data_IF_156439819215
#
_entry.id   IF_156439819215
#
_cell.length_a   1.000
_cell.length_b   1.000
_cell.length_c   1.000
_cell.angle_alpha   90.00
_cell.angle_beta   90.00
_cell.angle_gamma   90.00
#
_symmetry.space_group_name_H-M   'P 1'
#
loop_
_entity.id
_entity.type
_entity.pdbx_description
1 polymer ?
#
# COMPACT_ATOMS: atom_id res chain seq x y z
N UNK A 1 3.69 23.87 -0.69
CA UNK A 1 2.43 24.18 0.02
C UNK A 1 2.18 25.54 0.56
N UNK A 2 3.04 25.91 1.64
CA UNK A 2 2.49 27.34 3.00
C UNK A 2 2.29 28.44 2.07
N UNK A 3 3.46 28.39 1.20
CA UNK A 3 3.44 29.79 -0.33
C UNK A 3 1.97 29.83 -0.43
N UNK A 4 1.36 28.98 -1.16
CA UNK A 4 0.37 28.54 -1.98
C UNK A 4 -1.09 28.89 -0.86
N UNK A 5 -1.18 28.69 0.18
CA UNK A 5 -2.06 28.74 1.37
C UNK A 5 -1.88 30.30 1.82
N UNK A 6 -0.67 30.59 1.96
CA UNK A 6 -0.51 31.96 2.25
C UNK A 6 -1.58 33.10 1.19
N UNK A 7 -0.97 32.52 0.10
CA UNK A 7 -1.44 33.68 -1.57
C UNK A 7 -3.03 33.19 -1.25
N UNK A 8 -4.15 32.00 -0.94
CA UNK A 8 -4.96 31.76 -1.26
C UNK A 8 -5.44 32.30 -0.07
N UNK A 9 -5.32 32.65 1.08
CA UNK A 9 -5.71 33.45 1.98
C UNK A 9 -5.51 34.98 1.70
N UNK A 10 -4.49 35.09 1.70
CA UNK A 10 -4.45 36.98 1.18
C UNK A 10 -5.05 37.19 -0.05
N UNK A 11 -5.67 36.51 -1.12
CA UNK A 11 -6.67 36.53 -2.55
C UNK A 11 -8.20 36.56 -1.72
N UNK A 12 -8.69 35.56 -0.87
CA UNK A 12 -9.78 35.67 -0.01
C UNK A 12 -10.09 36.67 0.96
N UNK A 13 -8.69 37.36 1.60
CA UNK A 13 -9.03 38.56 2.38
C UNK A 13 -9.38 39.79 1.59
N UNK A 14 -8.50 39.68 0.59
CA UNK A 14 -8.25 40.68 -0.77
C UNK A 14 -10.25 40.82 -1.24
N UNK A 15 -10.72 39.86 -1.52
CA UNK A 15 -12.12 40.11 -2.23
C UNK A 15 -12.61 40.55 -1.26
N UNK A 16 -12.76 39.94 0.17
CA UNK A 16 -13.20 40.36 1.58
C UNK A 16 -13.49 41.86 1.77
N UNK A 17 -11.96 42.27 1.83
CA UNK A 17 -11.66 43.52 1.73
C UNK A 17 -12.51 44.60 1.08
N UNK A 18 -12.58 44.46 -0.24
CA UNK A 18 -12.95 45.37 -1.48
C UNK A 18 -14.76 45.02 -1.27
N UNK A 19 -15.25 43.76 -1.43
CA UNK A 19 -16.72 43.54 -0.89
C UNK A 19 -17.44 44.56 0.34
N UNK A 20 -16.64 44.46 1.39
CA UNK A 20 -16.81 45.62 2.16
C UNK A 20 -16.78 46.49 1.99
N UNK A 21 -15.56 47.28 1.11
CA UNK A 21 -15.59 48.43 0.93
C UNK A 21 -16.56 48.91 -0.04
N UNK A 22 -16.74 48.41 -1.06
CA UNK A 22 -17.87 48.63 -1.65
C UNK A 22 -19.46 48.53 -0.82
N UNK A 23 -19.78 48.21 0.39
CA UNK A 23 -21.00 48.71 0.84
C UNK A 23 -20.97 49.43 1.23
N UNK A 24 -22.04 50.75 0.47
CA UNK A 24 -22.10 52.29 0.98
C UNK A 24 -22.67 51.84 3.00
N UNK A 25 -22.05 53.05 3.24
CA UNK A 25 -22.95 52.92 4.48
C UNK A 25 -24.22 53.23 5.10
N UNK A 26 -24.87 54.41 3.91
CA UNK A 26 -26.19 54.39 3.45
C UNK A 26 -27.34 53.06 3.78
N UNK A 27 -26.92 51.94 2.89
CA UNK A 27 -27.64 51.00 2.68
C UNK A 27 -27.39 50.12 4.54
N UNK A 28 -26.69 50.43 5.02
CA UNK A 28 -26.43 49.69 6.54
C UNK A 28 -27.33 50.59 7.39
N UNK A 29 -27.34 51.73 7.48
CA UNK A 29 -28.29 52.53 8.48
C UNK A 29 -29.91 52.15 7.97
N UNK A 30 -30.34 52.48 6.90
CA UNK A 30 -31.41 52.93 6.62
C UNK A 30 -32.75 51.62 5.85
N UNK A 31 -32.02 50.58 6.51
CA UNK A 31 -32.73 49.09 6.44
C UNK A 31 -33.73 49.16 5.16
N UNK A 32 -32.57 49.61 4.02
CA UNK A 32 -33.12 49.78 2.79
C UNK A 32 -33.62 47.85 2.15
N UNK A 33 -34.94 47.93 1.64
CA UNK A 33 -35.51 46.61 1.12
C UNK A 33 -34.51 46.33 0.43
N UNK A 34 -33.42 45.23 0.73
CA UNK A 34 -32.52 44.51 -0.54
C UNK A 34 -33.05 43.40 -0.95
N UNK A 35 -33.13 44.47 -2.07
CA UNK A 35 -33.03 43.36 -3.63
C UNK A 35 -32.36 42.37 -3.39
N UNK A 36 -33.05 41.32 -3.68
CA UNK A 36 -33.14 39.62 -3.73
C UNK A 36 -31.64 39.64 -4.28
N UNK A 37 -30.21 40.07 -3.85
CA UNK A 37 -29.24 40.01 -4.23
C UNK A 37 -28.93 38.15 -4.62
N UNK A 38 -28.41 38.05 -6.09
CA UNK A 38 -28.73 36.92 -6.38
C UNK A 38 -27.37 35.75 -5.43
N UNK A 39 -27.95 35.00 -4.71
CA UNK A 39 -27.48 34.22 -3.76
C UNK A 39 -26.81 33.17 -4.45
N UNK A 40 -26.61 33.20 -6.02
CA UNK A 40 -25.57 33.03 -6.58
C UNK A 40 -23.80 32.49 -6.29
N UNK A 41 -23.42 33.90 -5.51
CA UNK A 41 -21.98 33.35 -5.00
C UNK A 41 -22.23 32.50 -3.97
N UNK A 42 -22.97 32.31 -2.68
CA UNK A 42 -22.54 31.69 -1.99
C UNK A 42 -23.15 30.32 -1.90
N UNK A 43 -24.01 30.11 -3.30
CA UNK A 43 -24.41 28.71 -3.46
C UNK A 43 -23.67 28.23 -4.33
N UNK A 44 -22.72 29.07 -5.36
CA UNK A 44 -21.38 28.37 -6.13
C UNK A 44 -20.59 27.70 -5.06
N UNK A 45 -20.40 28.97 -3.89
CA UNK A 45 -19.46 28.28 -3.01
C UNK A 45 -19.39 27.03 -2.17
N UNK A 46 -20.73 26.78 -1.91
CA UNK A 46 -20.87 25.65 -1.39
C UNK A 46 -20.83 24.33 -1.87
N UNK A 47 -21.54 24.65 -3.27
CA UNK A 47 -21.12 23.58 -4.68
C UNK A 47 -20.00 23.31 -4.76
N UNK A 48 -18.85 24.39 -4.77
CA UNK A 48 -17.49 23.93 -4.44
C UNK A 48 -17.11 22.98 -3.56
N UNK A 49 -17.35 23.54 -2.08
CA UNK A 49 -17.00 22.88 -0.83
C UNK A 49 -17.61 21.71 -1.04
N UNK A 50 -18.86 21.25 -1.53
CA UNK A 50 -19.35 19.77 -1.79
C UNK A 50 -18.30 18.79 -2.52
N UNK A 51 -18.08 19.45 -3.84
CA UNK A 51 -17.69 18.98 -4.84
C UNK A 51 -15.63 18.41 -4.06
N UNK A 52 -15.10 19.48 -3.31
CA UNK A 52 -14.09 18.97 -2.90
C UNK A 52 -14.59 17.95 -1.51
N UNK A 53 -15.35 18.05 -0.98
CA UNK A 53 -15.61 17.14 0.02
C UNK A 53 -15.80 15.83 -0.64
N UNK A 54 -16.51 15.31 -1.57
CA UNK A 54 -16.81 14.45 -2.49
C UNK A 54 -16.12 13.87 -2.72
N UNK A 55 -14.50 14.68 -3.34
CA UNK A 55 -13.54 14.43 -4.00
C UNK A 55 -12.25 13.40 -2.94
N UNK A 56 -12.27 13.82 -1.83
CA UNK A 56 -11.85 13.36 -0.85
C UNK A 56 -12.34 12.15 0.00
N UNK A 57 -13.73 12.22 0.02
CA UNK A 57 -14.59 10.98 0.37
C UNK A 57 -14.68 9.71 -0.39
N UNK A 58 -14.17 9.73 -1.57
CA UNK A 58 -13.99 8.87 -2.89
C UNK A 58 -12.82 8.40 -2.96
N UNK A 59 -11.48 9.33 -2.68
CA UNK A 59 -10.37 9.01 -2.77
C UNK A 59 -9.82 7.97 -1.60
N UNK A 60 -10.05 8.49 -0.13
CA UNK A 60 -10.44 7.20 1.00
C UNK A 60 -11.19 6.33 0.83
N UNK A 61 -12.15 6.28 0.68
CA UNK A 61 -12.88 4.96 0.18
C UNK A 61 -12.23 4.00 -0.46
N UNK A 62 -11.83 4.95 -2.11
CA UNK A 62 -10.77 4.05 -2.53
C UNK A 62 -9.92 3.90 -2.26
N UNK A 63 -8.80 4.12 -1.67
CA UNK A 63 -7.65 3.82 -0.75
C UNK A 63 -7.66 2.72 0.27
N UNK A 64 -8.84 3.20 0.91
CA UNK A 64 -9.39 1.52 2.03
C UNK A 64 -9.75 0.63 1.26
N UNK A 65 -10.08 0.42 0.43
CA UNK A 65 -10.75 -0.67 -0.66
C UNK A 65 -9.44 -1.35 -1.22
N UNK A 66 -8.35 -1.00 -1.78
CA UNK A 66 -7.39 -0.74 -2.55
C UNK A 66 -6.30 -1.75 -1.56
N UNK A 67 -6.20 -0.90 -0.14
CA UNK A 67 -5.40 -1.24 0.74
C UNK A 67 -5.76 -2.60 1.42
N UNK A 68 -6.55 -2.79 1.64
CA UNK A 68 -7.32 -4.54 2.00
C UNK A 68 -7.03 -5.13 1.28
N UNK A 69 -7.16 -4.92 -0.31
CA UNK A 69 -6.70 -5.68 -1.43
C UNK A 69 -5.76 -6.48 -1.01
N UNK A 70 -4.66 -5.46 -1.65
CA UNK A 70 -3.27 -5.63 -1.46
C UNK A 70 -2.69 -6.55 -0.09
N UNK A 71 -3.41 -5.86 0.95
CA UNK A 71 -2.68 -6.97 2.27
C UNK A 71 -2.91 -8.35 1.81
N UNK A 72 -4.51 -8.76 1.39
CA UNK A 72 -5.12 -9.97 1.20
C UNK A 72 -3.87 -10.77 -0.30
N UNK A 73 -3.88 -9.43 -1.31
CA UNK A 73 -2.72 -10.19 -2.09
C UNK A 73 -1.38 -11.02 -2.43
N UNK A 74 -1.17 -9.77 -1.46
CA UNK A 74 0.32 -10.27 -1.27
C UNK A 74 0.74 -11.72 0.15
N UNK A 75 1.40 -12.27 -0.67
CA UNK A 75 1.65 -13.22 0.01
C UNK A 75 0.73 -14.30 0.71
N UNK A 76 -0.73 -14.90 0.10
CA UNK A 76 -1.56 -14.53 0.37
C UNK A 76 -1.58 -16.43 0.57
N UNK A 77 -0.35 -17.00 0.20
CA UNK A 77 -0.10 -18.42 0.89
C UNK A 77 0.02 -18.82 1.73
N UNK A 78 0.93 -17.48 2.65
CA UNK A 78 0.56 -17.72 3.90
C UNK A 78 -0.06 -17.17 4.82
N UNK A 79 -0.44 -18.25 5.82
CA UNK A 79 -1.57 -17.68 6.68
C UNK A 79 -1.28 -16.40 7.45
N UNK A 80 -2.52 -15.79 8.03
CA UNK A 80 -1.45 -14.56 9.55
C UNK A 80 -0.92 -15.06 10.19
N UNK A 81 -1.27 -16.21 10.40
CA UNK A 81 -0.65 -16.29 11.64
C UNK A 81 0.88 -17.20 11.43
N UNK A 82 1.35 -17.36 10.18
CA UNK A 82 2.72 -17.65 9.72
C UNK A 82 3.44 -16.37 9.08
N UNK A 83 2.43 -15.09 8.67
CA UNK A 83 3.18 -13.99 8.34
C UNK A 83 3.44 -13.08 10.00
N UNK A 84 2.73 -13.79 11.00
CA UNK A 84 3.12 -13.14 12.27
C UNK A 84 4.51 -13.96 12.93
N UNK A 85 4.56 -15.38 12.67
CA UNK A 85 6.01 -16.11 13.19
C UNK A 85 6.57 -16.17 12.42
N UNK A 86 6.91 -16.02 11.23
CA UNK A 86 8.08 -16.18 10.70
C UNK A 86 8.73 -14.81 11.10
N UNK A 87 9.72 -14.70 11.49
CA UNK A 87 11.12 -13.62 11.76
C UNK A 87 11.94 -13.94 10.81
N UNK A 88 12.20 -12.38 10.18
CA UNK A 88 12.43 -11.95 9.14
C UNK A 88 14.36 -11.23 9.93
N UNK A 89 14.65 -11.15 8.87
CA UNK A 89 16.59 -10.60 9.72
C UNK A 89 17.19 -10.43 8.43
N UNK A 90 17.61 -8.56 8.04
CA UNK A 90 18.89 -8.55 6.62
C UNK A 90 20.02 -8.96 7.13
N UNK A 91 20.87 -9.75 6.48
CA UNK A 91 22.68 -9.94 6.19
C UNK A 91 23.26 -9.29 5.42
N UNK A 92 22.93 -8.57 4.34
CA UNK A 92 23.57 -7.69 3.15
C UNK A 92 24.25 -6.79 4.26
N UNK A 93 25.24 -6.94 4.62
CA UNK A 93 26.27 -5.97 5.13
C UNK A 93 27.58 -6.56 4.30
N UNK A 94 28.19 -5.23 3.90
CA UNK A 94 29.64 -5.26 3.25
C UNK A 94 30.67 -5.75 4.29
N UNK A 95 30.64 -5.44 5.30
CA UNK A 95 31.31 -5.86 6.09
C UNK A 95 31.19 -7.53 6.67
N UNK A 96 30.04 -7.94 6.18
CA UNK A 96 30.34 -9.25 6.95
C UNK A 96 30.56 -10.27 5.71
N UNK A 97 31.26 -11.24 6.29
CA UNK A 97 32.19 -12.09 5.23
C UNK A 97 30.72 -13.45 4.96
N UNK A 98 30.40 -13.93 3.89
CA UNK A 98 29.21 -14.87 3.67
C UNK A 98 29.75 -15.64 4.79
N UNK A 99 30.55 -16.64 5.07
CA UNK A 99 30.91 -17.40 6.13
C UNK A 99 30.43 -16.78 7.00
N UNK A 100 30.82 -15.86 7.91
CA UNK A 100 29.94 -15.38 9.35
C UNK A 100 28.26 -15.55 9.08
N UNK A 101 27.96 -14.92 8.28
CA UNK A 101 26.98 -14.83 7.93
C UNK A 101 25.97 -16.67 8.21
N UNK A 102 26.63 -17.38 7.72
CA UNK A 102 26.46 -18.59 7.53
C UNK A 102 26.66 -19.25 8.92
N UNK A 103 27.32 -18.77 9.80
CA UNK A 103 27.91 -19.76 11.31
C UNK A 103 26.58 -18.64 11.97
N UNK A 104 26.26 -17.71 11.97
CA UNK A 104 24.93 -17.04 12.64
C UNK A 104 23.53 -17.43 11.96
N UNK A 105 23.46 -17.81 10.83
CA UNK A 105 22.35 -18.92 10.60
C UNK A 105 22.16 -20.24 11.10
N UNK A 106 23.58 -20.71 11.25
CA UNK A 106 23.59 -22.25 11.74
C UNK A 106 22.84 -22.10 13.81
N UNK A 107 23.54 -20.79 14.21
CA UNK A 107 23.38 -20.29 15.43
C UNK A 107 21.85 -20.36 15.72
N UNK A 108 21.02 -19.99 14.88
CA UNK A 108 20.05 -19.28 14.66
C UNK A 108 19.02 -20.72 14.95
N UNK A 109 19.64 -21.78 13.74
CA UNK A 109 18.72 -23.13 13.54
C UNK A 109 19.10 -23.62 15.20
N UNK A 110 19.89 -23.42 16.11
CA UNK A 110 20.14 -24.59 17.28
C UNK A 110 18.53 -24.10 18.43
N UNK A 111 17.71 -23.20 18.13
CA UNK A 111 16.95 -23.40 19.17
C UNK A 111 15.66 -23.94 18.78
N UNK A 112 15.08 -24.45 19.88
CA UNK A 112 14.22 -25.21 19.52
C UNK A 112 12.71 -25.34 18.76
N UNK A 113 12.51 -23.93 19.28
CA UNK A 113 11.77 -22.92 18.30
C UNK A 113 11.49 -23.03 17.08
N UNK A 114 12.70 -23.24 16.21
CA UNK A 114 13.20 -22.57 14.89
C UNK A 114 12.34 -24.30 14.17
N UNK A 115 11.76 -23.86 13.41
CA UNK A 115 10.80 -25.14 12.60
C UNK A 115 11.74 -25.18 11.39
N UNK A 116 11.78 -24.18 10.70
CA UNK A 116 12.89 -24.06 9.32
C UNK A 116 13.48 -22.71 9.20
N UNK A 117 14.17 -22.42 8.26
CA UNK A 117 15.20 -21.70 8.21
C UNK A 117 15.13 -21.27 6.45
N UNK A 118 14.79 -19.89 5.89
CA UNK A 118 14.92 -19.49 4.13
C UNK A 118 15.81 -18.58 4.40
N UNK A 119 17.00 -18.55 3.55
CA UNK A 119 18.21 -18.11 3.25
C UNK A 119 17.71 -16.83 1.69
N UNK A 120 18.12 -15.89 1.21
CA UNK A 120 17.61 -15.60 0.04
C UNK A 120 18.57 -14.61 -0.46
N UNK A 121 18.87 -14.58 -1.16
CA UNK A 121 19.59 -12.62 -1.70
C UNK A 121 19.13 -11.62 -1.45
N UNK A 122 18.15 -11.23 -1.65
CA UNK A 122 17.13 -9.88 -1.31
C UNK A 122 16.25 -10.28 -0.31
N UNK A 123 15.88 -9.35 0.68
CA UNK A 123 14.46 -9.57 0.97
C UNK A 123 12.91 -9.84 0.06
N UNK A 124 12.60 -10.54 0.41
CA UNK A 124 11.16 -10.66 -0.82
C UNK A 124 9.83 -9.84 -0.36
N UNK A 125 10.36 -9.32 0.71
CA UNK A 125 8.99 -8.48 0.82
C UNK A 125 9.42 -7.09 -0.05
N UNK A 126 10.77 -6.66 -0.76
CA UNK A 126 10.74 -5.29 -1.25
C UNK A 126 11.10 -5.44 -2.93
N UNK A 127 10.29 -6.88 -3.24
CA UNK A 127 9.57 -6.98 -4.29
C UNK A 127 10.74 -8.31 -4.69
N UNK A 128 11.32 -8.36 -6.38
CA UNK A 128 11.72 -9.53 -7.17
C UNK A 128 13.43 -9.29 -7.35
N UNK A 129 14.33 -10.72 -7.60
CA UNK A 129 16.08 -10.21 -7.29
C UNK A 129 16.30 -9.92 -8.69
N UNK A 130 15.44 -9.97 -9.81
CA UNK A 130 15.07 -9.05 -10.83
C UNK A 130 14.68 -9.49 -12.16
N UNK A 131 14.76 -8.50 -13.33
CA UNK A 131 13.80 -9.10 -14.32
C UNK A 131 14.66 -10.03 -15.61
N UNK A 132 14.33 -10.80 -16.15
CA UNK A 132 15.15 -11.49 -17.07
C UNK A 132 14.60 -11.13 -18.30
N UNK A 133 15.06 -10.97 -19.53
CA UNK A 133 14.84 -10.70 -20.92
C UNK A 133 14.91 -11.97 -21.50
N UNK A 134 14.18 -13.14 -21.64
CA UNK A 134 14.30 -14.53 -21.96
C UNK A 134 13.49 -14.89 -23.39
N UNK A 135 14.35 -16.00 -24.50
CA UNK A 135 13.64 -15.73 -25.32
C UNK A 135 13.40 -17.43 -25.45
N UNK A 136 12.71 -17.65 -26.35
CA UNK A 136 12.29 -19.17 -26.29
C UNK A 136 13.17 -19.98 -27.37
N UNK A 137 14.01 -20.81 -27.26
CA UNK A 137 15.05 -21.67 -27.98
C UNK A 137 14.82 -22.05 -29.16
N UNK A 138 15.19 -21.13 -30.37
CA UNK A 138 14.69 -21.25 -31.13
C UNK A 138 13.65 -20.32 -32.17
N UNK A 139 13.42 -18.97 -31.31
CA UNK A 139 12.96 -18.16 -31.57
C UNK A 139 13.30 -16.73 -31.01
N UNK A 140 14.79 -16.54 -31.96
CA UNK A 140 15.23 -15.56 -31.10
C UNK A 140 14.79 -13.72 -31.90
N UNK A 141 13.15 -13.79 -32.00
CA UNK A 141 12.37 -12.88 -32.47
C UNK A 141 11.61 -12.78 -31.22
N UNK A 142 11.22 -13.32 -30.40
CA UNK A 142 10.11 -13.04 -29.55
C UNK A 142 10.99 -13.30 -27.65
N UNK A 143 11.48 -11.92 -27.39
CA UNK A 143 11.70 -11.44 -26.15
C UNK A 143 10.68 -11.79 -25.31
N UNK A 144 11.02 -12.15 -24.07
CA UNK A 144 9.81 -12.52 -22.92
C UNK A 144 10.54 -11.55 -22.10
N UNK A 145 9.93 -10.13 -21.23
CA UNK A 145 10.26 -10.10 -20.09
C UNK A 145 9.07 -10.42 -18.81
N UNK A 146 10.26 -11.03 -17.78
CA UNK A 146 9.69 -11.69 -16.70
C UNK A 146 10.43 -11.25 -15.56
N UNK A 147 9.51 -11.30 -14.37
CA UNK A 147 10.11 -11.24 -13.37
C UNK A 147 10.64 -12.37 -12.45
N UNK A 148 11.97 -12.71 -12.84
CA UNK A 148 12.83 -13.41 -11.86
C UNK A 148 13.27 -13.61 -10.50
N UNK A 149 12.78 -14.48 -9.83
CA UNK A 149 13.05 -14.79 -7.73
C UNK A 149 14.66 -15.78 -8.23
N UNK A 150 14.82 -15.71 -7.85
CA UNK A 150 16.16 -16.61 -7.63
C UNK A 150 15.79 -17.07 -6.04
N UNK A 151 15.33 -18.85 -5.69
CA UNK A 151 14.92 -19.15 -4.48
C UNK A 151 15.47 -20.76 -3.93
N UNK A 152 15.48 -21.36 -2.87
CA UNK A 152 16.55 -21.90 -2.20
C UNK A 152 15.43 -23.22 -2.37
N UNK A 153 16.13 -24.58 -2.40
CA UNK A 153 15.14 -25.45 -2.38
C UNK A 153 13.76 -25.81 -1.67
N UNK A 154 13.74 -25.41 -0.57
CA UNK A 154 12.66 -25.39 0.52
C UNK A 154 11.93 -23.97 0.40
N UNK A 155 12.02 -22.69 -0.48
CA UNK A 155 11.27 -21.97 -0.95
C UNK A 155 10.17 -22.22 -0.95
N UNK A 156 9.27 -23.27 -1.79
CA UNK A 156 7.67 -23.20 -2.25
C UNK A 156 7.50 -24.18 -1.02
N UNK A 157 7.99 -24.85 -0.17
CA UNK A 157 7.94 -25.31 1.28
C UNK A 157 7.13 -24.65 2.34
N UNK A 158 8.35 -23.61 2.31
CA UNK A 158 8.38 -22.70 3.33
C UNK A 158 7.68 -21.77 2.90
N UNK A 159 7.18 -21.21 2.11
CA UNK A 159 5.86 -20.54 1.84
C UNK A 159 4.91 -20.64 1.55
N UNK A 160 4.45 -22.10 1.75
CA UNK A 160 3.44 -22.76 1.36
C UNK A 160 2.85 -22.66 0.12
N UNK A 161 3.33 -22.75 -1.07
CA UNK A 161 3.16 -22.41 -2.45
C UNK A 161 3.41 -23.84 -3.42
N UNK A 162 1.80 -24.32 -3.69
CA UNK A 162 1.28 -25.42 -4.15
C UNK A 162 2.35 -25.18 -5.50
N UNK A 163 3.17 -27.02 -6.15
CA UNK A 163 3.25 -26.86 -7.45
C UNK A 163 1.98 -27.79 -8.48
N UNK A 164 1.62 -27.32 -8.99
CA UNK A 164 0.51 -27.67 -9.93
C UNK A 164 0.49 -28.64 -10.94
N UNK A 165 1.55 -28.30 -11.50
CA UNK A 165 1.91 -29.29 -12.88
C UNK A 165 3.36 -29.43 -12.79
N UNK A 166 3.84 -30.82 -13.36
CA UNK A 166 5.58 -31.28 -13.25
C UNK A 166 6.41 -31.29 -11.67
N UNK A 167 7.43 -30.18 -11.79
CA UNK A 167 8.41 -30.58 -10.00
C UNK A 167 8.74 -29.39 -9.82
N UNK A 168 9.29 -29.21 -8.63
CA UNK A 168 9.94 -28.41 -8.23
C UNK A 168 11.32 -28.29 -8.48
N UNK A 169 11.83 -26.93 -8.19
CA UNK A 169 13.18 -26.84 -8.80
C UNK A 169 14.41 -27.11 -8.19
N UNK A 170 15.76 -28.26 -8.92
CA UNK A 170 16.58 -29.14 -8.52
C UNK A 170 18.42 -28.34 -9.18
N UNK A 171 18.25 -27.94 -10.13
CA UNK A 171 19.15 -27.37 -10.80
C UNK A 171 19.23 -25.77 -11.15
N UNK A 172 20.64 -25.02 -10.78
CA UNK A 172 20.40 -23.73 -11.89
C UNK A 172 19.72 -23.69 -13.14
N UNK A 173 19.65 -25.02 -13.60
CA UNK A 173 19.30 -25.36 -15.28
C UNK A 173 17.56 -24.74 -14.99
N UNK A 174 16.74 -25.32 -13.65
CA UNK A 174 14.97 -25.31 -13.62
C UNK A 174 14.78 -24.26 -13.40
N UNK A 175 13.45 -24.06 -14.03
CA UNK A 175 12.61 -22.90 -14.26
C UNK A 175 11.55 -23.20 -13.56
N UNK A 176 10.41 -22.65 -12.73
CA UNK A 176 9.22 -23.08 -12.45
C UNK A 176 8.69 -21.92 -12.39
N UNK A 177 7.39 -21.51 -13.20
CA UNK A 177 6.66 -20.47 -13.99
C UNK A 177 5.60 -20.36 -12.55
N UNK A 178 4.61 -19.31 -12.94
CA UNK A 178 3.48 -19.51 -11.94
C UNK A 178 2.28 -19.19 -12.71
N UNK A 179 1.35 -20.18 -12.57
CA UNK A 179 0.10 -20.45 -13.63
C UNK A 179 -0.45 -19.40 -13.90
N UNK A 180 -0.36 -17.88 -13.28
CA UNK A 180 -0.63 -16.70 -14.55
C UNK A 180 0.10 -16.21 -15.58
N UNK A 181 1.44 -16.71 -15.49
CA UNK A 181 2.14 -16.55 -16.63
C UNK A 181 1.95 -17.65 -18.02
N UNK A 182 1.46 -18.84 -17.27
CA UNK A 182 1.02 -19.93 -18.25
C UNK A 182 -0.25 -19.93 -18.95
N UNK A 183 -1.25 -19.47 -18.46
CA UNK A 183 -2.35 -18.58 -18.39
C UNK A 183 -2.15 -17.44 -19.77
N UNK A 184 -1.07 -16.71 -19.77
CA UNK A 184 -1.04 -15.69 -20.59
C UNK A 184 -0.52 -16.38 -22.17
N UNK A 185 0.03 -17.52 -21.86
CA UNK A 185 0.89 -18.39 -23.35
C UNK A 185 -0.16 -18.98 -23.70
N UNK A 186 -1.15 -19.23 -23.40
CA UNK A 186 -2.36 -20.04 -24.17
C UNK A 186 -1.67 -21.52 -24.41
N UNK A 187 -0.53 -22.29 -24.06
CA UNK A 187 0.05 -23.52 -24.01
C UNK A 187 0.93 -24.06 -23.35
N UNK A 188 0.60 -25.75 -23.50
CA UNK A 188 1.60 -26.19 -22.14
C UNK A 188 3.53 -25.60 -22.39
N UNK A 189 3.49 -25.28 -21.22
CA UNK A 189 5.28 -24.69 -21.01
C UNK A 189 5.88 -25.93 -20.85
N UNK A 190 5.97 -26.50 -19.76
CA UNK A 190 6.46 -27.77 -19.24
C UNK A 190 7.73 -27.95 -20.47
N UNK A 191 8.48 -28.27 -20.07
CA UNK A 191 9.82 -28.84 -20.69
C UNK A 191 10.01 -27.90 -22.21
N UNK A 192 9.47 -26.49 -21.79
CA UNK A 192 9.91 -25.50 -23.42
C UNK A 192 11.20 -24.95 -22.65
N UNK A 193 12.42 -24.54 -23.08
CA UNK A 193 13.57 -23.94 -23.36
C UNK A 193 13.46 -22.56 -23.02
N UNK A 194 14.39 -22.36 -22.45
CA UNK A 194 14.37 -20.34 -22.84
C UNK A 194 15.64 -20.23 -22.57
N UNK A 195 16.06 -19.02 -23.11
CA UNK A 195 17.49 -18.56 -22.87
C UNK A 195 17.79 -17.25 -22.69
N UNK A 196 18.81 -16.77 -21.76
CA UNK A 196 19.06 -15.51 -21.39
C UNK A 196 20.57 -15.05 -21.74
N UNK A 197 20.52 -14.66 -22.75
CA UNK A 197 22.13 -14.67 -23.20
C UNK A 197 23.40 -14.94 -22.53
N UNK A 198 22.94 -15.69 -21.22
CA UNK A 198 24.42 -16.29 -20.16
C UNK A 198 23.58 -17.85 -20.08
N UNK A 199 22.51 -18.21 -20.07
CA UNK A 199 22.25 -19.63 -19.24
C UNK A 199 20.89 -20.18 -20.35
N UNK A 200 20.87 -21.26 -20.16
CA UNK A 200 19.80 -22.30 -20.81
C UNK A 200 18.86 -22.78 -19.64
N UNK A 201 17.62 -22.16 -19.41
CA UNK A 201 16.49 -22.75 -18.75
C UNK A 201 15.69 -23.69 -19.26
N UNK A 202 15.05 -24.32 -18.30
CA UNK A 202 14.40 -25.24 -18.82
C UNK A 202 12.85 -25.64 -17.96
N UNK A 203 11.62 -25.40 -18.33
CA UNK A 203 10.54 -25.04 -17.23
C UNK A 203 10.11 -26.43 -16.62
N UNK A 204 10.48 -26.93 -15.78
CA UNK A 204 10.47 -27.88 -15.13
C UNK A 204 8.96 -28.38 -14.21
N UNK A 205 8.70 -26.97 -13.77
CA UNK A 205 7.14 -27.11 -13.35
C UNK A 205 6.25 -25.70 -13.40
N UNK A 206 5.09 -25.85 -12.72
CA UNK A 206 4.36 -24.81 -12.75
C UNK A 206 4.09 -24.65 -11.20
N UNK A 207 3.84 -23.19 -10.55
CA UNK A 207 2.66 -22.94 -9.12
C UNK A 207 1.35 -22.34 -9.49
N UNK A 208 0.79 -22.64 -8.13
CA UNK A 208 0.27 -21.73 -7.82
C UNK A 208 0.32 -19.97 -8.05
N UNK A 209 -0.37 -19.24 -8.67
CA UNK A 209 -0.50 -17.54 -8.61
C UNK A 209 0.20 -17.34 -7.42
N UNK A 210 1.35 -16.57 -6.85
CA UNK A 210 1.93 -16.03 -5.87
C UNK A 210 2.78 -14.36 -6.20
N UNK A 211 2.11 -13.36 -5.43
CA UNK A 211 2.54 -11.68 -5.65
C UNK A 211 3.43 -11.67 -4.08
N UNK A 212 4.51 -10.93 -4.47
CA UNK A 212 5.36 -10.19 -3.41
C UNK A 212 5.39 -8.86 -3.83
N UNK A 213 4.69 -8.41 -4.91
CA UNK A 213 4.92 -7.22 -5.28
C UNK A 213 3.36 -6.57 -5.76
N UNK A 214 2.54 -5.22 -4.98
CA UNK A 214 1.27 -4.54 -5.53
C UNK A 214 1.64 -3.66 -6.90
N UNK A 215 3.08 -3.62 -7.12
CA UNK A 215 3.24 -3.16 -8.84
C UNK A 215 3.13 -3.96 -9.89
N UNK A 216 3.84 -4.89 -9.50
CA UNK A 216 3.53 -6.34 -10.39
C UNK A 216 2.67 -6.37 -11.04
N UNK A 217 1.87 -5.41 -12.13
CA UNK A 217 0.82 -5.19 -13.09
C UNK A 217 0.71 -6.44 -14.19
N UNK A 218 2.49 -6.76 -14.41
CA UNK A 218 2.03 -7.31 -15.62
C UNK A 218 2.65 -9.14 -15.37
N UNK A 219 2.03 -9.37 -14.00
CA UNK A 219 1.63 -10.79 -13.09
C UNK A 219 2.36 -11.98 -13.71
N UNK A 220 3.34 -12.80 -13.36
CA UNK A 220 3.57 -13.96 -13.02
C UNK A 220 5.32 -13.52 -13.19
N UNK A 221 5.72 -15.17 -12.22
CA UNK A 221 6.93 -14.99 -11.51
C UNK A 221 7.81 -15.89 -12.58
N UNK A 222 8.82 -16.23 -12.52
CA UNK A 222 9.40 -17.45 -12.79
C UNK A 222 10.57 -17.21 -11.73
N UNK A 223 10.53 -18.73 -11.53
CA UNK A 223 11.99 -18.91 -10.00
C UNK A 223 12.69 -19.61 -10.43
N UNK A 224 14.05 -19.67 -9.82
CA UNK A 224 15.18 -20.25 -10.44
C UNK A 224 15.72 -20.25 -8.92
N UNK A 225 17.09 -21.39 -9.44
CA UNK A 225 17.77 -21.75 -7.90
C UNK A 225 18.55 -20.75 -7.34
N UNK A 226 18.59 -20.59 -6.23
CA UNK A 226 19.46 -19.37 -5.64
C UNK A 226 20.91 -20.57 -5.03
N UNK A 227 21.56 -19.60 -4.60
CA UNK A 227 22.79 -20.72 -4.18
C UNK A 227 23.36 -19.64 -2.98
N UNK A 228 23.03 -20.06 -1.89
CA UNK A 228 23.58 -19.66 -0.47
C UNK A 228 25.19 -19.82 0.24
N UNK A 229 25.69 -20.13 -1.28
CA UNK A 229 27.21 -20.75 -0.79
C UNK A 229 27.79 -19.30 -1.53
N UNK A 230 26.89 -18.64 -2.25
CA UNK A 230 27.84 -17.29 -3.02
C UNK A 230 27.38 -16.30 -2.13
N UNK A 231 26.30 -16.00 -1.85
CA UNK A 231 26.22 -15.25 -0.89
C UNK A 231 24.51 -15.30 0.15
N UNK A 232 24.56 -14.42 1.19
CA UNK A 232 23.47 -14.41 1.96
C UNK A 232 22.94 -12.91 2.21
N UNK A 233 21.73 -12.29 1.72
CA UNK A 233 21.34 -11.28 1.61
C UNK A 233 20.49 -11.58 2.78
N UNK A 234 19.18 -12.15 3.00
CA UNK A 234 18.25 -12.10 3.81
C UNK A 234 17.78 -13.49 4.29
N UNK A 235 17.57 -13.38 5.59
CA UNK A 235 17.10 -14.86 6.42
C UNK A 235 16.09 -14.38 7.10
N UNK A 236 15.15 -15.73 6.72
CA UNK A 236 13.80 -15.85 6.96
C UNK A 236 13.44 -17.10 7.96
N UNK A 237 13.08 -16.98 9.21
CA UNK A 237 13.00 -17.67 10.40
C UNK A 237 11.94 -18.37 10.60
N UNK A 238 10.95 -19.31 10.14
CA UNK A 238 10.20 -19.82 10.75
C UNK A 238 9.74 -20.59 12.26
N UNK A 239 8.80 -19.77 12.92
CA UNK A 239 9.16 -20.45 14.46
C UNK A 239 8.14 -21.08 14.78
N UNK A 240 7.67 -22.22 15.84
CA UNK A 240 6.60 -22.15 16.29
C UNK A 240 5.69 -21.22 16.81
N UNK A 241 4.25 -20.72 16.95
CA UNK A 241 3.92 -19.41 17.45
C UNK A 241 4.14 -19.29 19.02
N UNK A 242 4.14 -20.70 19.91
CA UNK A 242 4.44 -20.51 21.48
C UNK A 242 6.07 -20.01 21.33
N UNK A 243 6.92 -20.07 20.77
CA UNK A 243 7.98 -20.50 21.10
C UNK A 243 8.80 -18.60 20.65
N UNK A 244 7.82 -18.03 19.60
CA UNK A 244 8.34 -17.18 18.26
C UNK A 244 9.01 -15.97 19.46
N UNK A 245 8.49 -15.28 20.59
CA UNK A 245 9.27 -14.48 21.35
C UNK A 245 10.64 -14.77 21.78
N UNK A 246 11.12 -16.14 22.03
CA UNK A 246 11.94 -16.73 22.44
C UNK A 246 13.36 -16.61 21.44
N UNK A 247 12.49 -17.15 20.39
CA UNK A 247 13.47 -17.09 18.90
C UNK A 247 14.05 -16.01 18.70
N UNK A 248 12.88 -14.88 18.96
CA UNK A 248 13.46 -13.75 18.16
C UNK A 248 14.51 -12.58 19.35
N UNK A 249 14.33 -13.00 20.42
CA UNK A 249 15.29 -13.09 21.83
C UNK A 249 16.81 -13.25 21.51
N UNK A 250 16.67 -14.61 21.08
CA UNK A 250 17.84 -15.54 20.87
C UNK A 250 18.48 -15.33 19.99
N UNK A 251 17.46 -14.89 17.94
CA UNK A 251 17.82 -13.85 17.33
C UNK A 251 18.67 -12.76 17.76
N UNK A 252 18.36 -12.00 18.42
CA UNK A 252 18.93 -10.53 18.68
C UNK A 252 19.90 -10.59 19.34
N UNK A 253 19.81 -11.95 20.61
CA UNK A 253 21.21 -11.91 21.21
C UNK A 253 22.74 -12.01 20.18
N UNK A 254 22.32 -13.33 19.69
CA UNK A 254 23.02 -13.66 18.73
C UNK A 254 23.49 -12.20 17.05
N UNK A 255 22.70 -11.55 16.95
CA UNK A 255 23.04 -10.22 16.24
C UNK A 255 23.87 -8.99 17.23
N UNK A 256 23.39 -8.39 18.69
CA UNK A 256 24.32 -8.22 18.79
C UNK A 256 25.54 -8.55 19.04
N UNK A 257 25.96 -9.88 19.24
CA UNK A 257 27.34 -10.58 19.44
C UNK A 257 27.70 -10.29 17.88
N UNK A 258 27.21 -10.58 16.81
CA UNK A 258 28.07 -10.52 15.31
C UNK A 258 28.14 -8.99 15.05
N UNK A 259 27.01 -7.99 15.04
CA UNK A 259 26.80 -7.20 14.50
C UNK A 259 27.25 -6.06 15.30
N UNK A 260 28.02 -4.88 14.77
CA UNK A 260 28.15 -3.48 15.73
C UNK A 260 27.18 -2.47 15.94
N UNK A 261 27.36 -2.36 17.07
CA UNK A 261 26.31 -1.32 17.87
C UNK A 261 25.44 -0.22 17.09
N UNK A 262 26.38 0.17 16.28
CA UNK A 262 25.56 1.48 15.35
C UNK A 262 24.74 0.99 13.81
N UNK A 263 24.42 -0.70 14.11
CA UNK A 263 23.85 -1.08 12.95
C UNK A 263 21.97 -1.21 13.53
N UNK A 264 21.59 -0.53 13.13
CA UNK A 264 20.44 -0.28 13.15
C UNK A 264 19.27 -1.78 12.74
N UNK A 265 20.00 -2.71 12.37
CA UNK A 265 19.28 -3.76 11.64
C UNK A 265 19.06 -4.17 13.09
N UNK A 266 17.56 -5.03 13.11
CA UNK A 266 16.64 -5.36 14.25
C UNK A 266 15.88 -7.05 13.54
N UNK A 267 15.74 -8.01 14.69
CA UNK A 267 14.73 -8.92 13.96
C UNK A 267 13.50 -8.33 14.15
N UNK A 268 12.42 -8.52 13.29
CA UNK A 268 11.24 -8.24 12.73
C UNK A 268 10.60 -9.67 12.67
N UNK A 269 9.16 -9.54 12.67
CA UNK A 269 8.13 -10.20 11.87
C UNK A 269 8.27 -9.69 10.12
N UNK A 270 7.36 -10.94 9.93
CA UNK A 270 7.12 -10.95 8.24
C UNK A 270 6.34 -10.10 8.04
N UNK A 271 5.54 -9.99 9.18
CA UNK A 271 4.69 -9.32 9.07
C UNK A 271 4.71 -7.54 9.03
N UNK A 272 5.65 -7.19 9.93
CA UNK A 272 6.02 -5.92 10.18
C UNK A 272 6.91 -5.62 9.05
N UNK A 273 7.60 -6.42 8.17
CA UNK A 273 8.06 -6.28 6.82
C UNK A 273 7.40 -5.41 6.18
N UNK A 274 6.15 -6.47 5.77
CA UNK A 274 5.44 -5.98 4.96
C UNK A 274 4.81 -4.52 4.62
N UNK A 275 4.10 -4.18 6.29
CA UNK A 275 3.94 -2.75 6.77
C UNK A 275 5.09 -1.99 6.83
N UNK A 276 6.22 -1.77 6.70
CA UNK A 276 7.14 -1.09 6.33
C UNK A 276 7.22 -0.70 4.88
N UNK A 277 6.85 -1.79 4.17
CA UNK A 277 7.78 -1.69 2.84
C UNK A 277 5.91 -0.81 2.01
N UNK A 278 4.80 -1.10 3.14
CA UNK A 278 3.68 -0.42 2.48
C UNK A 278 3.32 0.90 3.12
N UNK A 279 4.54 1.26 4.07
CA UNK A 279 4.48 2.39 5.24
C UNK A 279 4.23 3.79 4.11
N UNK A 280 4.38 4.15 2.98
CA UNK A 280 4.23 4.94 2.07
C UNK A 280 2.49 4.98 1.75
N UNK A 281 2.04 3.84 1.63
CA UNK A 281 0.41 3.73 0.87
C UNK A 281 -0.17 4.51 2.33
N UNK A 282 0.12 3.47 3.52
CA UNK A 282 -0.65 3.77 4.58
C UNK A 282 -0.87 5.10 5.24
N UNK A 283 0.77 5.93 5.77
CA UNK A 283 0.71 7.15 5.43
C UNK A 283 -0.40 7.87 4.24
N UNK A 284 -0.06 8.34 3.00
CA UNK A 284 -0.97 8.26 2.10
C UNK A 284 -2.44 8.26 2.37
N UNK A 285 -2.87 7.18 2.86
CA UNK A 285 -4.09 6.95 3.38
C UNK A 285 -4.59 7.70 4.78
N UNK A 286 -4.03 7.94 5.80
CA UNK A 286 -4.32 8.64 6.59
C UNK A 286 -4.20 9.96 6.69
N UNK A 287 -3.28 10.18 6.15
CA UNK A 287 -3.48 11.91 5.26
C UNK A 287 -4.52 12.47 4.19
N UNK A 288 -4.99 11.40 3.35
CA UNK A 288 -6.35 11.48 2.76
C UNK A 288 -7.13 11.82 4.05
N UNK A 289 -7.77 10.49 4.44
CA UNK A 289 -8.14 10.47 5.56
C UNK A 289 -8.93 11.51 6.72
N UNK A 290 -7.60 12.30 6.52
CA UNK A 290 -7.04 13.29 7.74
C UNK A 290 -8.21 14.65 7.17
N UNK A 291 -8.09 14.98 5.55
CA UNK A 291 -8.43 15.95 4.86
C UNK A 291 -10.07 15.58 4.42
N UNK A 292 -10.17 14.56 4.51
CA UNK A 292 -11.78 14.15 4.40
C UNK A 292 -12.31 14.43 5.21
N UNK A 293 -11.88 14.18 6.64
CA UNK A 293 -12.84 14.37 7.87
C UNK A 293 -12.95 15.73 7.94
N UNK A 294 -12.07 16.56 8.18
CA UNK A 294 -12.05 18.67 7.98
C UNK A 294 -12.43 18.78 6.68
N UNK A 295 -12.57 18.18 5.46
CA UNK A 295 -13.77 18.43 4.65
C UNK A 295 -14.76 18.68 5.23
N UNK A 296 -15.56 17.47 5.91
CA UNK A 296 -16.73 17.52 5.79
C UNK A 296 -16.71 18.40 7.01
N UNK A 297 -16.27 18.66 8.14
CA UNK A 297 -16.51 19.20 8.64
C UNK A 297 -16.63 20.88 8.42
N UNK A 298 -16.37 21.34 7.58
CA UNK A 298 -16.29 22.50 7.10
C UNK A 298 -17.54 22.85 6.22
N UNK A 299 -17.53 21.53 5.73
CA UNK A 299 -18.92 21.07 4.58
C UNK A 299 -20.33 21.32 5.42
N UNK A 300 -20.16 20.90 6.82
CA UNK A 300 -21.62 20.95 7.76
C UNK A 300 -21.33 22.62 8.18
N UNK A 301 -20.32 22.87 8.31
CA UNK A 301 -20.34 24.41 8.98
C UNK A 301 -20.63 25.18 7.94
N UNK A 302 -20.57 25.21 6.72
CA UNK A 302 -20.97 26.11 5.59
C UNK A 302 -22.49 26.15 5.29
N UNK A 303 -22.71 24.75 5.47
CA UNK A 303 -24.49 24.01 5.35
C UNK A 303 -25.20 25.02 6.10
N UNK A 304 -24.41 24.70 7.83
CA UNK A 304 -25.36 25.34 8.90
C UNK A 304 -25.19 27.04 8.98
N UNK A 305 -24.15 27.66 8.68
CA UNK A 305 -23.96 28.77 8.23
C UNK A 305 -25.14 29.19 6.55
N UNK A 306 -25.48 28.78 5.98
CA UNK A 306 -26.24 29.05 4.83
C UNK A 306 -27.60 29.21 5.46
N UNK A 307 -27.81 28.10 6.17
CA UNK A 307 -29.18 27.51 7.00
C UNK A 307 -29.86 28.55 7.96
N UNK A 308 -28.91 29.00 8.94
CA UNK A 308 -29.14 30.08 9.37
C UNK A 308 -29.52 31.48 8.55
N UNK A 309 -28.67 31.85 8.01
CA UNK A 309 -28.48 33.08 7.07
C UNK A 309 -30.23 33.08 6.32
N UNK A 310 -30.67 32.03 6.07
CA UNK A 310 -31.73 31.92 5.21
C UNK A 310 -33.23 31.90 6.02
N UNK A 311 -32.75 31.28 7.09
CA UNK A 311 -33.91 31.29 8.21
C UNK A 311 -33.91 32.82 8.67
N UNK A 312 -32.76 33.57 9.20
CA UNK A 312 -33.58 34.81 9.66
C UNK A 312 -33.72 36.43 8.57
N UNK A 313 -33.59 35.86 7.11
CA UNK A 313 -33.97 36.20 6.08
C UNK A 313 -35.50 36.11 6.06
N UNK A 314 -35.88 35.09 6.34
CA UNK A 314 -37.16 34.47 6.44
C UNK A 314 -38.20 34.71 7.54
N UNK A 315 -37.65 35.33 8.53
CA UNK A 315 -38.21 35.72 9.80
C UNK A 315 -39.07 36.10 9.97
N UNK A 316 -39.66 37.43 9.54
CA UNK A 316 -40.83 37.95 9.00
C UNK A 316 -41.83 37.39 8.05
N UNK A 317 -41.51 36.68 7.03
CA UNK A 317 -42.13 35.97 6.43
C UNK A 317 -43.20 34.51 7.32
N UNK A 318 -42.34 33.75 8.14
CA UNK A 318 -42.75 32.82 9.13
C UNK A 318 -43.39 33.46 9.97
N UNK A 319 -42.56 34.87 10.60
CA UNK A 319 -44.02 35.57 11.47
C UNK A 319 -45.60 35.77 11.02
N UNK A 320 -45.57 36.32 10.15
CA UNK A 320 -47.08 36.79 9.42
C UNK A 320 -47.31 35.56 9.17
N UNK A 321 -46.96 34.63 8.37
CA UNK A 321 -47.95 33.37 8.32
C UNK A 321 -48.45 32.65 9.58
N UNK A 322 -47.39 32.61 10.72
CA UNK A 322 -47.65 32.02 11.75
C UNK A 322 -48.94 32.61 12.70
N UNK A 323 -49.02 34.15 12.60
CA UNK A 323 -50.17 35.14 13.17
C UNK A 323 -51.36 34.51 12.23
N UNK A 324 -51.52 34.09 10.77
CA UNK A 324 -52.06 33.54 9.74
C UNK A 324 -52.46 32.21 10.27
N UNK A 325 -52.30 31.55 11.17
CA UNK A 325 -52.53 30.17 11.46
C UNK A 325 -52.30 29.16 11.17
N UNK A 326 -51.06 29.55 9.85
CA UNK A 326 -50.22 28.71 9.30
C UNK A 326 -49.46 27.39 10.58
N UNK A 327 -50.27 26.29 10.00
CA UNK A 327 -49.83 25.07 11.02
C UNK A 327 -48.23 25.03 10.63
N UNK A 328 -47.51 24.21 11.55
CA UNK A 328 -45.69 23.82 11.76
C UNK A 328 -45.36 23.20 10.21
N UNK A 329 -46.10 22.47 10.06
CA UNK A 329 -45.89 21.29 8.69
C UNK A 329 -45.49 22.42 7.29
N UNK A 330 -46.84 23.26 7.05
CA UNK A 330 -46.94 24.54 6.11
C UNK A 330 -45.62 25.03 5.94
N UNK A 331 -44.93 25.42 7.62
CA UNK A 331 -43.74 26.46 7.61
C UNK A 331 -42.60 25.90 6.90
N UNK A 332 -42.32 23.83 7.46
CA UNK A 332 -41.47 23.58 7.14
C UNK A 332 -40.83 23.02 5.60
N UNK A 333 -42.52 23.15 4.66
CA UNK A 333 -42.49 23.14 3.53
C UNK A 333 -41.69 24.06 2.48
N UNK A 334 -41.28 25.30 2.97
CA UNK A 334 -40.99 26.68 2.53
C UNK A 334 -39.26 27.14 2.38
#
# INVERSE_FOLDING_TARGET
YIVFLALLCMAVCLLVSVRIRRSSIQTGIYGGQKRRGKQWGRNFMLGVQFFICWIFVTLTVSLFLQSGKVTETLFHTLSQEDKETILSIPLDYPFLENKEKQEMVERFRQHVGVKDILLSDISYTHGISGNLLMTEKGNDNSWIDINVMCVPLNFFTFMNIPITEGRTIRTKKDLVMDEVWQKRQKKDIIGMNFYDQTSDFTVCGVCAPFQTDVHNHNGGYAFTLYDSSEYIGHCYVKCYPEQQKEVMKWMETIRREVLPENISSQVRTFQDDLYEVQAVEYILKDIISFFAIVSIIITLLGVYSSITLDTERRQKEVAIRKVNGAGIRSIIWL
#
